data_IF_242647926442
#
_entry.id   IF_242647926442
#
_cell.length_a   1.000
_cell.length_b   1.000
_cell.length_c   1.000
_cell.angle_alpha   90.00
_cell.angle_beta   90.00
_cell.angle_gamma   90.00
#
_symmetry.space_group_name_H-M   'P 1'
#
loop_
_entity.id
_entity.type
_entity.pdbx_description
1 polymer ?
#
# COMPACT_ATOMS: atom_id res chain seq x y z
N UNK A 1 24.01 12.42 59.60
CA UNK A 1 23.03 12.76 58.89
C UNK A 1 23.18 12.57 57.23
N UNK A 2 22.93 12.00 56.52
CA UNK A 2 22.99 12.10 55.14
C UNK A 2 22.87 13.12 54.02
N UNK A 3 24.05 13.33 52.73
CA UNK A 3 23.23 14.04 52.05
C UNK A 3 22.42 14.02 50.89
N UNK A 4 22.44 14.98 49.94
CA UNK A 4 21.36 15.12 48.75
C UNK A 4 21.95 14.57 47.55
N UNK A 5 20.81 13.61 46.71
CA UNK A 5 20.67 13.06 45.55
C UNK A 5 19.87 13.59 44.35
N UNK A 6 20.27 14.10 43.42
CA UNK A 6 19.10 14.50 41.80
C UNK A 6 19.53 13.38 41.38
N UNK A 7 18.40 12.65 41.48
CA UNK A 7 18.18 11.27 39.77
C UNK A 7 17.44 12.00 39.12
N UNK A 8 18.34 12.19 37.61
CA UNK A 8 17.64 11.87 36.30
C UNK A 8 17.41 10.66 36.23
N UNK A 9 15.86 10.45 36.03
CA UNK A 9 15.25 9.22 35.19
C UNK A 9 15.71 9.30 34.04
N UNK A 10 16.94 8.46 33.76
CA UNK A 10 16.92 7.87 32.39
C UNK A 10 15.72 6.84 32.18
N UNK A 11 15.49 6.97 30.88
CA UNK A 11 14.70 5.74 30.33
C UNK A 11 15.47 4.58 30.03
N UNK A 12 15.48 3.87 30.37
CA UNK A 12 16.18 2.26 30.26
C UNK A 12 16.46 2.02 28.89
N UNK A 13 16.94 1.41 28.33
CA UNK A 13 17.41 1.05 26.76
C UNK A 13 16.41 -0.28 26.60
N UNK A 14 16.11 -0.70 27.21
CA UNK A 14 15.48 -2.03 27.71
C UNK A 14 13.38 -1.74 27.13
N UNK A 15 13.30 -0.26 27.36
CA UNK A 15 11.79 0.56 26.89
C UNK A 15 11.74 0.50 25.27
N UNK A 16 13.26 0.51 24.65
CA UNK A 16 13.22 0.57 23.43
C UNK A 16 13.32 -0.66 22.72
N UNK A 17 13.20 -2.33 22.99
CA UNK A 17 13.63 -3.44 22.74
C UNK A 17 11.98 -3.83 22.09
N UNK A 18 10.74 -3.07 23.45
CA UNK A 18 9.73 -3.87 23.10
C UNK A 18 8.73 -3.13 22.08
N UNK A 19 9.86 -1.66 21.10
CA UNK A 19 8.80 -1.12 20.36
C UNK A 19 9.33 -1.81 18.64
N UNK A 20 10.20 -2.13 18.52
CA UNK A 20 10.52 -3.28 17.24
C UNK A 20 10.44 -4.61 17.03
N UNK A 21 9.70 -5.21 17.92
CA UNK A 21 9.07 -6.54 17.41
C UNK A 21 7.75 -7.33 17.39
N UNK A 22 7.43 -7.07 16.58
CA UNK A 22 6.44 -7.45 15.90
C UNK A 22 5.68 -7.56 14.30
N UNK A 23 6.11 -7.33 13.65
CA UNK A 23 5.92 -7.56 11.98
C UNK A 23 6.13 -8.95 11.67
N UNK A 24 5.33 -10.12 12.15
CA UNK A 24 5.34 -11.17 11.36
C UNK A 24 4.86 -11.61 10.16
N UNK A 25 5.80 -11.43 9.12
CA UNK A 25 5.13 -11.77 8.10
C UNK A 25 5.59 -13.00 7.96
N UNK A 26 4.08 -13.82 7.32
CA UNK A 26 4.07 -14.76 7.16
C UNK A 26 4.82 -15.94 5.70
N UNK A 27 5.39 -16.92 5.71
CA UNK A 27 6.17 -17.36 4.43
C UNK A 27 5.20 -17.87 3.48
N UNK A 28 5.40 -17.48 2.30
CA UNK A 28 4.31 -17.72 0.74
C UNK A 28 4.66 -18.89 0.75
N UNK A 29 3.45 -19.61 1.08
CA UNK A 29 2.81 -21.53 0.44
C UNK A 29 3.17 -21.37 -0.87
N UNK A 30 4.71 -21.46 -1.33
CA UNK A 30 5.08 -22.86 -2.89
C UNK A 30 4.31 -23.88 -2.72
N UNK A 31 3.57 -24.47 -3.48
CA UNK A 31 3.02 -25.94 -3.68
C UNK A 31 2.83 -26.02 -4.59
N UNK A 32 4.06 -26.64 -5.59
CA UNK A 32 3.70 -27.24 -6.61
C UNK A 32 3.27 -28.89 -6.04
N UNK A 33 1.87 -29.79 -7.02
CA UNK A 33 1.14 -30.32 -6.98
C UNK A 33 1.99 -31.86 -7.31
N UNK A 34 1.51 -33.33 -6.51
CA UNK A 34 1.09 -34.18 -7.01
C UNK A 34 -0.10 -34.50 -6.60
N UNK A 35 -0.61 -35.40 -8.33
CA UNK A 35 -2.16 -35.94 -7.81
C UNK A 35 -2.06 -37.50 -7.11
N UNK A 36 -3.36 -37.66 -5.97
CA UNK A 36 -3.34 -38.93 -5.18
C UNK A 36 -3.65 -39.74 -6.37
N UNK A 37 -3.38 -41.14 -6.34
CA UNK A 37 -3.87 -42.68 -6.83
C UNK A 37 -4.13 -43.09 -5.77
N UNK A 38 -5.64 -43.85 -5.36
CA UNK A 38 -6.00 -44.12 -3.96
C UNK A 38 -5.43 -46.11 -4.35
N UNK A 39 -4.93 -46.22 -2.44
CA UNK A 39 -5.41 -47.69 -2.00
C UNK A 39 -4.80 -47.80 -0.80
N UNK A 40 -5.95 -48.17 -0.04
CA UNK A 40 -6.16 -49.67 1.08
C UNK A 40 -4.95 -50.20 1.84
N UNK A 41 -5.12 -49.98 2.73
CA UNK A 41 -5.04 -51.03 4.15
C UNK A 41 -4.81 -51.04 5.59
N UNK A 42 -5.35 -51.73 6.44
CA UNK A 42 -5.31 -52.01 7.90
C UNK A 42 -4.04 -52.07 8.25
N UNK A 43 -3.43 -51.52 9.75
CA UNK A 43 -3.61 -52.31 10.42
C UNK A 43 -2.38 -51.90 11.84
N UNK A 44 -3.09 -52.02 13.51
CA UNK A 44 -2.74 -51.67 14.23
C UNK A 44 -1.52 -52.52 14.79
N UNK A 45 -0.77 -52.26 15.87
CA UNK A 45 -0.28 -52.70 16.74
C UNK A 45 1.16 -53.34 17.15
N UNK A 46 2.36 -52.24 17.46
CA UNK A 46 3.60 -53.19 18.50
C UNK A 46 4.20 -54.00 18.22
N UNK A 47 5.60 -53.96 17.88
CA UNK A 47 5.91 -54.30 19.61
C UNK A 47 7.44 -53.87 19.14
N UNK A 48 8.10 -53.28 20.40
CA UNK A 48 9.68 -53.41 20.96
C UNK A 48 10.88 -53.97 20.32
N UNK A 49 11.90 -52.95 19.87
CA UNK A 49 12.89 -53.08 20.96
C UNK A 49 14.43 -52.12 20.87
N UNK A 50 15.18 -51.86 21.79
CA UNK A 50 16.15 -51.35 21.96
C UNK A 50 17.70 -51.90 21.90
N UNK A 51 18.50 -51.33 22.07
CA UNK A 51 19.37 -50.88 21.51
C UNK A 51 20.91 -51.68 21.42
N UNK A 52 22.18 -51.66 20.65
CA UNK A 52 23.35 -51.68 21.02
C UNK A 52 24.34 -51.52 19.75
N UNK A 53 25.49 -51.34 19.44
CA UNK A 53 26.50 -50.59 20.14
C UNK A 53 27.84 -50.86 19.61
N UNK A 54 28.54 -49.75 19.20
CA UNK A 54 30.45 -49.88 18.73
C UNK A 54 31.01 -50.60 17.32
N UNK A 55 31.94 -50.20 16.67
CA UNK A 55 32.44 -49.28 17.03
C UNK A 55 33.34 -49.08 15.79
N UNK A 56 34.70 -47.96 15.94
CA UNK A 56 35.83 -47.48 15.44
C UNK A 56 36.19 -47.41 13.90
N UNK A 57 36.94 -46.11 13.39
CA UNK A 57 38.20 -45.82 12.64
C UNK A 57 38.44 -45.91 11.12
N UNK A 58 38.59 -44.49 10.83
CA UNK A 58 39.11 -44.25 9.94
C UNK A 58 39.29 -43.81 8.51
N UNK A 59 39.22 -42.68 8.17
CA UNK A 59 40.25 -42.52 6.24
C UNK A 59 39.48 -41.70 5.68
N UNK A 60 40.11 -40.28 6.06
CA UNK A 60 40.37 -39.18 4.65
C UNK A 60 38.91 -39.34 3.29
N UNK A 61 38.65 -37.97 3.04
CA UNK A 61 38.83 -36.94 2.35
C UNK A 61 37.60 -36.63 1.60
N UNK A 62 37.51 -35.34 1.41
CA UNK A 62 36.67 -34.33 0.48
C UNK A 62 35.48 -34.63 -0.16
N UNK A 63 34.47 -33.52 -0.16
CA UNK A 63 33.94 -32.72 -1.56
C UNK A 63 32.95 -31.55 -0.64
N UNK A 64 33.23 -30.30 -0.38
CA UNK A 64 32.43 -29.14 -0.44
C UNK A 64 32.77 -28.65 -2.07
N UNK A 65 32.14 -28.50 -3.27
CA UNK A 65 32.39 -27.51 -4.18
C UNK A 65 31.17 -27.25 -5.28
N UNK A 66 29.87 -26.94 -5.04
CA UNK A 66 29.64 -26.36 -6.52
C UNK A 66 29.41 -25.12 -6.46
N UNK A 67 29.91 -24.41 -7.68
CA UNK A 67 30.36 -23.21 -8.54
C UNK A 67 29.58 -23.73 -9.72
N UNK A 68 28.70 -22.42 -10.27
CA UNK A 68 28.41 -22.79 -11.65
C UNK A 68 29.34 -22.03 -12.44
N UNK A 69 30.08 -21.91 -13.47
CA UNK A 69 30.83 -21.36 -14.66
C UNK A 69 30.00 -20.87 -15.55
N UNK A 70 29.63 -19.91 -16.15
CA UNK A 70 29.58 -19.48 -17.49
C UNK A 70 30.83 -18.31 -17.81
N UNK A 71 31.64 -19.16 -19.11
CA UNK A 71 32.36 -17.66 -20.10
C UNK A 71 33.46 -19.20 -20.10
N UNK A 72 34.17 -18.72 -21.18
CA UNK A 72 34.99 -17.10 -21.80
C UNK A 72 34.68 -17.14 -23.21
N UNK A 73 34.70 -16.19 -24.44
CA UNK A 73 34.53 -16.04 -25.04
C UNK A 73 36.12 -15.91 -25.22
N UNK A 74 36.76 -16.02 -27.03
CA UNK A 74 38.12 -15.56 -27.35
C UNK A 74 38.89 -16.44 -27.73
N UNK A 75 39.32 -16.81 -29.28
CA UNK A 75 40.17 -17.51 -29.76
C UNK A 75 40.67 -16.52 -31.58
N UNK A 76 41.70 -16.20 -31.85
CA UNK A 76 41.72 -15.74 -32.84
C UNK A 76 43.19 -16.14 -33.25
N UNK A 77 43.39 -16.73 -34.33
CA UNK A 77 44.34 -16.87 -35.44
C UNK A 77 44.45 -17.38 -36.74
N UNK A 78 44.08 -16.94 -37.99
CA UNK A 78 44.97 -17.07 -39.22
C UNK A 78 44.50 -18.57 -40.10
N UNK A 79 43.60 -18.22 -41.35
CA UNK A 79 44.53 -18.22 -42.55
C UNK A 79 43.78 -18.57 -43.57
N UNK A 80 43.78 -17.69 -44.46
CA UNK A 80 43.76 -17.60 -46.30
C UNK A 80 42.52 -18.08 -46.99
N UNK A 81 42.20 -17.65 -47.98
CA UNK A 81 42.03 -17.81 -49.44
C UNK A 81 40.67 -17.97 -49.65
N UNK A 82 40.38 -16.76 -50.90
CA UNK A 82 39.88 -16.53 -52.13
C UNK A 82 38.15 -16.64 -52.57
N UNK A 83 38.33 -15.37 -53.46
CA UNK A 83 37.80 -15.64 -54.77
C UNK A 83 36.03 -14.94 -54.57
N UNK A 84 35.85 -13.90 -55.09
CA UNK A 84 34.88 -13.48 -55.94
C UNK A 84 33.23 -13.59 -55.50
N UNK A 85 32.37 -12.53 -55.75
CA UNK A 85 32.50 -11.41 -56.64
C UNK A 85 30.65 -10.98 -56.78
N UNK A 86 30.19 -9.85 -57.07
CA UNK A 86 29.41 -9.55 -57.68
C UNK A 86 27.77 -9.54 -56.93
N UNK A 87 26.78 -8.87 -56.50
CA UNK A 87 26.00 -7.72 -56.75
C UNK A 87 24.55 -7.52 -57.16
N UNK A 88 23.99 -6.57 -56.99
CA UNK A 88 22.65 -6.57 -57.19
C UNK A 88 21.13 -7.42 -57.09
N UNK A 89 19.83 -7.03 -56.90
CA UNK A 89 19.16 -6.35 -56.72
C UNK A 89 17.74 -6.76 -56.45
N UNK A 90 17.20 -5.67 -55.43
CA UNK A 90 15.72 -5.30 -55.61
C UNK A 90 14.86 -6.42 -56.63
N UNK A 91 13.24 -6.37 -56.32
CA UNK A 91 11.91 -5.45 -56.44
C UNK A 91 11.09 -5.94 -55.77
N UNK A 92 10.13 -4.84 -54.77
CA UNK A 92 9.55 -3.84 -54.85
C UNK A 92 7.97 -4.78 -55.19
N UNK A 93 6.98 -3.89 -54.79
CA UNK A 93 5.48 -4.26 -54.87
C UNK A 93 4.74 -4.69 -56.51
N UNK A 94 3.71 -4.66 -56.13
CA UNK A 94 2.48 -3.57 -56.59
C UNK A 94 1.36 -4.08 -55.79
N UNK A 95 0.81 -2.62 -55.58
CA UNK A 95 -0.57 -2.34 -55.46
C UNK A 95 -1.63 -2.26 -56.50
N UNK A 96 -2.99 -2.24 -56.68
CA UNK A 96 -3.91 -2.02 -57.27
C UNK A 96 -5.37 -1.84 -56.91
N UNK A 97 -6.06 -0.61 -57.38
CA UNK A 97 -6.77 0.01 -57.01
C UNK A 97 -8.54 -0.75 -56.97
N UNK A 98 -9.25 -0.71 -56.40
CA UNK A 98 -10.57 -0.73 -56.84
C UNK A 98 -11.82 0.24 -55.96
N UNK A 99 -12.49 1.49 -56.39
CA UNK A 99 -13.65 1.40 -55.67
C UNK A 99 -14.76 1.02 -55.66
N UNK A 100 -15.50 1.43 -54.73
CA UNK A 100 -17.62 1.18 -54.49
C UNK A 100 -17.96 1.51 -53.44
N UNK A 101 -18.57 2.53 -52.59
CA UNK A 101 -19.49 2.37 -51.94
C UNK A 101 -19.73 2.10 -50.84
N UNK A 102 -20.41 2.69 -49.90
CA UNK A 102 -20.82 2.47 -48.22
C UNK A 102 -22.01 1.81 -48.26
N UNK A 103 -22.60 1.20 -47.41
CA UNK A 103 -23.78 0.81 -47.34
C UNK A 103 -25.27 1.95 -46.32
N UNK A 104 -26.15 1.65 -46.85
CA UNK A 104 -27.36 2.88 -46.38
C UNK A 104 -27.79 3.04 -44.96
N UNK A 105 -27.81 4.11 -44.86
CA UNK A 105 -28.62 4.26 -43.50
C UNK A 105 -29.85 4.57 -43.77
N UNK A 106 -30.65 3.74 -42.54
CA UNK A 106 -32.08 3.75 -42.80
C UNK A 106 -33.01 5.42 -42.73
N UNK A 107 -34.16 5.94 -43.95
CA UNK A 107 -34.56 6.95 -43.90
C UNK A 107 -35.47 7.08 -42.80
N UNK A 108 -36.33 8.19 -42.14
CA UNK A 108 -37.57 8.09 -41.29
C UNK A 108 -38.69 8.15 -42.08
N UNK A 109 -40.06 8.02 -41.63
CA UNK A 109 -40.89 8.05 -41.62
C UNK A 109 -42.24 7.88 -42.44
N UNK A 110 -43.21 7.50 -42.08
CA UNK A 110 -44.64 8.02 -42.86
C UNK A 110 -45.57 8.72 -41.76
N UNK A 111 -46.09 10.01 -42.63
CA UNK A 111 -46.61 11.40 -41.96
C UNK A 111 -47.99 11.12 -42.15
N UNK A 112 -49.16 10.92 -41.11
CA UNK A 112 -50.38 10.74 -41.19
C UNK A 112 -50.73 12.28 -40.91
N UNK A 113 -51.94 12.83 -41.71
CA UNK A 113 -52.03 14.07 -41.92
C UNK A 113 -53.37 14.71 -41.33
N UNK A 114 -53.53 15.94 -41.35
CA UNK A 114 -54.57 16.58 -40.49
C UNK A 114 -55.77 16.27 -41.39
N UNK A 115 -57.11 16.44 -40.70
CA UNK A 115 -58.13 16.93 -40.90
C UNK A 115 -59.29 16.81 -39.89
N UNK A 116 -60.00 17.76 -38.89
CA UNK A 116 -60.87 18.55 -38.72
C UNK A 116 -62.41 18.36 -38.39
N UNK A 117 -63.47 18.91 -37.64
CA UNK A 117 -64.62 19.47 -37.36
C UNK A 117 -64.77 19.68 -36.11
N UNK A 118 -64.74 20.69 -35.66
CA UNK A 118 -66.03 21.54 -34.87
C UNK A 118 -66.54 21.60 -33.52
N UNK A 119 -67.02 22.58 -33.23
CA UNK A 119 -66.96 24.06 -33.26
C UNK A 119 -67.21 24.54 -31.84
N UNK A 120 -67.14 25.71 -31.30
CA UNK A 120 -68.13 26.58 -31.03
C UNK A 120 -68.76 25.74 -28.91
N UNK A 121 -68.30 26.50 -28.14
CA UNK A 121 -68.36 28.47 -27.58
C UNK A 121 -67.44 28.77 -26.84
N UNK A 122 -66.37 30.45 -27.08
CA UNK A 122 -66.94 31.54 -26.95
C UNK A 122 -67.21 31.92 -25.13
N UNK A 123 -67.18 32.35 -24.47
CA UNK A 123 -66.02 33.98 -24.85
C UNK A 123 -65.82 34.63 -22.89
N UNK A 124 -64.77 35.70 -23.04
CA UNK A 124 -63.62 35.65 -23.04
C UNK A 124 -63.16 36.46 -21.39
N UNK A 125 -61.96 36.51 -21.10
CA UNK A 125 -60.89 37.85 -20.98
C UNK A 125 -60.02 38.18 -20.33
N UNK A 126 -59.29 39.23 -20.29
CA UNK A 126 -57.86 39.16 -20.15
C UNK A 126 -57.13 39.76 -19.13
N UNK A 127 -55.62 39.69 -19.44
CA UNK A 127 -54.42 40.30 -19.42
C UNK A 127 -54.11 40.24 -17.42
N UNK A 128 -52.84 40.21 -17.42
CA UNK A 128 -51.74 41.11 -16.35
C UNK A 128 -51.94 42.23 -16.20
N UNK A 129 -50.33 42.85 -15.42
CA UNK A 129 -50.55 42.88 -14.08
C UNK A 129 -50.46 44.85 -13.44
N UNK A 130 -49.95 45.01 -12.44
CA UNK A 130 -48.79 45.26 -11.81
C UNK A 130 -48.89 45.41 -10.42
N UNK A 131 -48.06 46.20 -9.65
CA UNK A 131 -47.26 46.07 -8.32
C UNK A 131 -47.16 47.39 -7.52
N UNK A 132 -47.86 48.08 -6.55
CA UNK A 132 -47.30 48.65 -5.72
C UNK A 132 -48.06 48.44 -4.24
N UNK A 133 -47.45 48.54 -3.02
CA UNK A 133 -46.70 49.42 -2.08
C UNK A 133 -47.40 49.64 -0.81
N UNK A 134 -47.02 49.76 0.33
CA UNK A 134 -46.94 50.36 1.66
C UNK A 134 -48.20 50.26 2.70
N UNK A 135 -48.05 49.82 3.76
CA UNK A 135 -48.07 50.84 4.78
C UNK A 135 -47.96 49.68 6.03
N UNK A 136 -47.17 50.19 7.53
CA UNK A 136 -46.44 49.56 8.46
C UNK A 136 -47.16 49.25 10.00
N UNK A 137 -46.29 49.33 10.76
CA UNK A 137 -45.97 48.32 11.75
C UNK A 137 -45.55 47.70 12.87
N UNK A 138 -44.91 47.26 14.34
CA UNK A 138 -44.74 46.14 15.10
C UNK A 138 -45.50 46.03 16.55
N UNK A 139 -44.58 45.40 17.26
CA UNK A 139 -43.06 45.91 18.01
C UNK A 139 -42.51 44.39 18.11
N UNK A 140 -41.18 44.62 17.95
CA UNK A 140 -39.78 43.59 18.60
C UNK A 140 -39.06 44.42 19.51
N UNK A 141 -38.98 43.85 20.84
CA UNK A 141 -37.51 44.28 21.64
C UNK A 141 -37.41 42.83 22.35
N UNK A 142 -35.56 43.26 22.56
CA UNK A 142 -34.62 43.98 22.34
C UNK A 142 -33.29 42.98 22.21
N UNK A 143 -32.14 43.26 21.35
CA UNK A 143 -30.68 43.20 21.55
C UNK A 143 -30.22 43.92 22.05
N UNK A 144 -29.18 43.92 23.24
CA UNK A 144 -28.57 45.04 23.85
C UNK A 144 -26.81 44.80 23.11
N UNK A 145 -26.27 45.90 22.89
CA UNK A 145 -25.35 46.84 22.51
C UNK A 145 -25.25 47.55 23.65
N UNK A 146 -23.92 47.81 24.34
CA UNK A 146 -22.86 48.52 24.10
C UNK A 146 -21.72 48.42 25.21
N UNK A 147 -20.45 48.19 25.27
CA UNK A 147 -19.40 49.36 25.77
C UNK A 147 -18.54 48.77 26.89
N UNK A 148 -17.33 48.65 26.76
CA UNK A 148 -16.26 49.11 25.91
C UNK A 148 -14.54 48.76 26.71
N UNK A 149 -13.33 49.04 25.80
CA UNK A 149 -12.11 48.98 26.02
C UNK A 149 -11.07 48.92 27.42
N UNK A 150 -10.20 48.21 26.98
CA UNK A 150 -8.83 48.03 27.84
C UNK A 150 -8.41 47.10 28.88
N UNK A 151 -7.66 46.96 29.03
CA UNK A 151 -6.19 46.69 28.97
C UNK A 151 -5.39 45.81 30.25
N UNK A 152 -4.62 45.01 29.66
CA UNK A 152 -3.41 44.62 31.10
C UNK A 152 -3.16 43.60 31.61
N UNK A 153 -2.31 42.52 31.38
CA UNK A 153 -1.90 41.71 32.31
C UNK A 153 -1.85 41.13 33.75
N UNK A 154 -1.17 39.82 33.67
CA UNK A 154 -0.70 39.15 34.90
C UNK A 154 -1.91 38.11 35.73
N UNK A 155 -0.99 37.28 36.12
CA UNK A 155 -1.13 36.33 36.57
C UNK A 155 -2.06 35.76 37.74
N UNK A 156 -1.97 34.52 37.94
CA UNK A 156 -2.32 33.66 39.47
C UNK A 156 -3.48 34.17 40.31
N UNK A 157 -4.37 32.70 40.87
CA UNK A 157 -4.32 32.31 41.77
C UNK A 157 -5.12 31.26 41.82
N UNK A 158 -5.14 30.20 42.53
CA UNK A 158 -5.36 29.33 42.97
C UNK A 158 -6.41 29.30 43.75
N UNK A 159 -7.72 28.55 43.52
CA UNK A 159 -8.94 28.14 44.19
C UNK A 159 -9.80 27.44 43.97
N UNK A 160 -9.43 25.40 45.04
CA UNK A 160 -9.92 24.92 44.59
C UNK A 160 -11.78 24.56 45.24
N UNK A 161 -12.58 23.65 44.10
CA UNK A 161 -13.52 22.98 44.14
C UNK A 161 -13.83 21.83 44.29
N UNK A 162 -14.15 20.66 45.03
CA UNK A 162 -14.23 19.29 44.87
C UNK A 162 -15.30 18.76 44.43
N UNK A 163 -15.63 17.99 43.00
CA UNK A 163 -16.25 17.20 43.37
C UNK A 163 -16.01 16.06 42.48
N UNK A 164 -15.35 14.92 42.48
CA UNK A 164 -14.99 13.81 41.44
C UNK A 164 -16.44 12.92 40.88
N UNK A 165 -16.82 13.66 39.52
CA UNK A 165 -18.04 13.20 39.20
C UNK A 165 -16.98 12.02 38.22
N UNK A 166 -17.07 10.90 38.27
CA UNK A 166 -16.15 9.81 38.05
C UNK A 166 -16.81 9.22 36.30
N UNK A 167 -16.26 10.67 35.66
CA UNK A 167 -16.65 10.43 33.91
C UNK A 167 -15.85 9.11 33.60
N UNK A 168 -17.06 8.07 33.66
CA UNK A 168 -16.75 7.03 32.88
C UNK A 168 -16.46 7.55 31.37
N UNK A 169 -15.26 6.99 31.67
CA UNK A 169 -14.45 7.12 29.84
C UNK A 169 -15.56 5.94 29.26
N UNK A 170 -15.99 6.51 27.75
CA UNK A 170 -17.09 5.86 27.43
C UNK A 170 -15.80 5.28 26.05
N UNK A 171 -16.12 4.17 26.40
CA UNK A 171 -15.35 2.60 25.26
C UNK A 171 -15.96 2.86 24.33
N UNK A 172 -15.38 2.61 23.24
CA UNK A 172 -16.16 2.27 21.98
C UNK A 172 -17.32 1.72 22.02
N UNK A 173 -18.42 2.67 21.36
CA UNK A 173 -19.70 2.25 21.57
C UNK A 173 -20.66 1.52 21.10
N UNK A 174 -21.09 0.23 22.02
CA UNK A 174 -21.66 -0.50 21.24
C UNK A 174 -22.15 -0.14 20.19
N UNK A 175 -22.89 -1.14 18.73
CA UNK A 175 -23.51 -0.51 17.73
C UNK A 175 -25.36 -0.38 18.78
N UNK A 176 -25.21 1.05 18.64
CA UNK A 176 -26.63 1.39 19.16
C UNK A 176 -27.59 1.15 17.85
N UNK A 177 -28.03 -0.12 18.39
CA UNK A 177 -29.25 -0.64 17.11
C UNK A 177 -30.39 0.39 17.14
N UNK A 178 -30.22 1.83 17.28
CA UNK A 178 -31.48 2.63 16.94
C UNK A 178 -31.67 2.82 15.64
N UNK A 179 -32.25 2.67 14.93
CA UNK A 179 -33.13 2.52 13.48
C UNK A 179 -32.47 3.40 12.59
N UNK A 180 -30.81 2.67 12.24
CA UNK A 180 -30.20 3.08 11.31
C UNK A 180 -30.07 1.84 10.06
N UNK A 181 -30.87 2.03 9.20
CA UNK A 181 -30.97 0.53 8.47
C UNK A 181 -30.13 0.11 7.36
N UNK A 182 -28.85 0.81 7.79
CA UNK A 182 -27.32 0.16 6.89
C UNK A 182 -26.32 0.25 8.11
N UNK A 183 -25.80 -0.79 7.55
CA UNK A 183 -24.47 -1.56 8.70
C UNK A 183 -23.35 -0.79 8.06
N UNK A 184 -22.53 -0.57 9.37
CA UNK A 184 -21.16 0.30 9.34
C UNK A 184 -20.04 -0.51 8.48
N UNK A 185 -19.49 -0.41 7.95
CA UNK A 185 -17.95 -1.12 7.13
C UNK A 185 -17.07 -0.17 7.47
N UNK A 186 -16.11 -0.89 7.28
CA UNK A 186 -14.29 0.00 7.33
C UNK A 186 -13.47 -0.55 5.62
N UNK A 187 -13.18 0.40 5.30
CA UNK A 187 -11.98 -0.39 4.40
C UNK A 187 -11.02 -0.21 4.61
N UNK A 188 -9.79 -0.96 4.39
CA UNK A 188 -8.11 -0.58 4.07
C UNK A 188 -7.89 -0.97 2.68
N UNK A 189 -6.96 -0.01 1.91
CA UNK A 189 -6.52 0.02 1.31
C UNK A 189 -4.99 -0.08 1.65
N UNK A 190 -4.46 -1.20 1.54
CA UNK A 190 -2.21 -1.12 1.69
C UNK A 190 -1.74 -1.77 0.57
N UNK A 191 -0.66 -0.66 0.35
CA UNK A 191 -0.12 -1.28 -0.97
C UNK A 191 1.98 -1.11 -0.32
N UNK A 192 2.00 -2.42 -0.92
CA UNK A 192 3.74 -2.27 -0.37
C UNK A 192 4.43 -2.03 -1.84
N UNK A 193 5.51 -1.02 -1.85
CA UNK A 193 6.41 -1.03 -2.93
C UNK A 193 7.28 -1.77 -2.38
N UNK A 194 8.17 -2.67 -3.42
CA UNK A 194 9.29 -3.03 -3.54
C UNK A 194 10.42 -2.43 -4.86
N UNK A 195 11.56 -2.21 -4.40
CA UNK A 195 12.24 -1.54 -5.66
C UNK A 195 13.63 -2.25 -5.55
N UNK A 196 14.32 -2.27 -6.06
CA UNK A 196 15.89 -2.41 -6.61
C UNK A 196 17.04 -1.49 -7.52
N UNK A 197 17.24 -0.49 -6.92
CA UNK A 197 18.64 0.22 -7.43
C UNK A 197 19.66 -0.62 -7.97
N UNK A 198 20.47 -0.07 -9.05
CA UNK A 198 21.48 -0.44 -8.99
C UNK A 198 22.41 0.58 -9.67
N UNK A 199 23.53 1.17 -8.81
CA UNK A 199 24.41 2.26 -9.25
C UNK A 199 23.22 3.61 -8.74
N UNK A 200 23.73 4.64 -9.98
CA UNK A 200 23.19 5.46 -10.41
C UNK A 200 22.42 4.96 -11.75
N UNK A 201 22.34 3.89 -12.36
CA UNK A 201 21.49 3.63 -13.75
C UNK A 201 20.15 3.63 -13.47
N UNK A 202 19.00 4.71 -14.49
CA UNK A 202 17.84 4.37 -13.85
C UNK A 202 17.02 2.85 -14.75
N UNK A 203 17.67 2.95 -15.77
CA UNK A 203 17.44 1.55 -16.63
C UNK A 203 17.36 0.09 -16.25
N UNK A 204 18.60 0.12 -14.74
CA UNK A 204 18.55 -1.30 -13.86
C UNK A 204 17.28 -1.27 -12.79
N UNK A 205 16.78 -0.09 -12.64
CA UNK A 205 15.86 -0.05 -11.39
C UNK A 205 14.10 -1.00 -12.05
N UNK A 206 14.26 -1.89 -11.04
CA UNK A 206 13.22 -3.33 -11.05
C UNK A 206 12.12 -2.50 -9.56
N UNK A 207 10.76 -2.46 -10.35
CA UNK A 207 9.82 -2.44 -9.15
C UNK A 207 8.79 -2.94 -9.17
N UNK A 208 8.26 -3.53 -8.12
CA UNK A 208 6.87 -4.03 -8.03
C UNK A 208 6.55 -4.08 -6.78
N UNK A 209 4.99 -3.35 -7.44
CA UNK A 209 4.27 -2.53 -6.36
C UNK A 209 2.62 -3.46 -6.32
N UNK A 210 2.41 -4.04 -4.78
CA UNK A 210 1.60 -5.32 -4.59
C UNK A 210 0.68 -4.11 -3.78
N UNK A 211 -0.79 -4.47 -3.50
CA UNK A 211 -2.32 -3.77 -2.81
C UNK A 211 -2.50 -4.94 -2.27
N UNK A 212 -3.40 -5.18 -1.02
CA UNK A 212 -4.41 -5.50 -0.24
C UNK A 212 -5.75 -4.63 -0.07
N UNK A 213 -6.48 -5.46 -0.18
CA UNK A 213 -8.05 -4.70 0.11
C UNK A 213 -8.45 -5.63 1.11
N UNK A 214 -8.86 -4.93 2.31
CA UNK A 214 -9.33 -5.40 3.43
C UNK A 214 -10.82 -4.86 4.00
N UNK A 215 -11.83 -5.93 4.26
CA UNK A 215 -13.12 -4.51 4.76
C UNK A 215 -13.17 -5.10 6.51
N UNK A 216 -13.20 -4.15 7.17
CA UNK A 216 -13.72 -4.12 8.70
C UNK A 216 -14.89 -4.22 8.70
N UNK A 217 -15.21 -5.16 10.12
CA UNK A 217 -16.34 -5.57 10.11
C UNK A 217 -16.53 -5.55 11.72
N UNK A 218 -17.34 -4.08 12.43
CA UNK A 218 -17.69 -3.95 13.75
C UNK A 218 -17.92 -5.48 14.60
N UNK A 219 -17.50 -5.73 15.64
CA UNK A 219 -17.76 -7.02 16.23
C UNK A 219 -19.52 -7.53 16.41
N UNK A 220 -20.20 -6.23 16.99
CA UNK A 220 -22.03 -6.38 16.57
C UNK A 220 -22.27 -6.64 15.48
N UNK A 221 -21.76 -6.84 14.27
CA UNK A 221 -22.35 -7.27 13.14
C UNK A 221 -22.44 -8.72 13.37
N UNK A 222 -22.11 -9.71 13.66
CA UNK A 222 -21.95 -11.22 13.48
C UNK A 222 -23.50 -11.80 14.50
N UNK A 223 -24.08 -10.72 15.67
CA UNK A 223 -25.42 -10.82 15.87
C UNK A 223 -26.51 -10.61 14.76
N UNK A 224 -26.18 -9.46 13.94
CA UNK A 224 -27.10 -9.12 13.22
C UNK A 224 -27.29 -10.46 11.85
N UNK A 225 -25.97 -10.93 11.50
CA UNK A 225 -25.93 -11.77 10.25
C UNK A 225 -26.19 -13.31 11.10
N UNK A 226 -26.52 -13.49 12.18
CA UNK A 226 -27.10 -14.53 12.68
C UNK A 226 -28.79 -14.90 13.32
N UNK A 227 -28.72 -13.36 13.18
CA UNK A 227 -30.44 -13.35 13.23
C UNK A 227 -31.26 -12.96 12.42
N UNK A 228 -30.15 -12.35 11.22
CA UNK A 228 -31.36 -12.52 10.05
C UNK A 228 -30.57 -13.47 8.61
N UNK A 229 -31.22 -14.81 8.60
CA UNK A 229 -31.27 -15.90 7.29
C UNK A 229 -30.36 -15.34 5.94
N UNK A 230 -31.05 -14.05 5.63
CA UNK A 230 -30.83 -13.29 4.50
C UNK A 230 -30.59 -11.72 4.89
N UNK A 231 -29.28 -11.31 5.18
CA UNK A 231 -28.59 -9.80 5.35
C UNK A 231 -28.68 -9.66 3.80
N UNK A 232 -28.85 -8.45 3.58
CA UNK A 232 -28.23 -7.84 2.74
C UNK A 232 -27.29 -8.00 1.97
N UNK A 233 -26.67 -8.16 0.64
CA UNK A 233 -25.37 -8.66 0.73
C UNK A 233 -24.61 -7.63 0.51
N UNK A 234 -23.54 -7.31 0.41
CA UNK A 234 -22.11 -6.45 0.75
C UNK A 234 -21.76 -6.30 -0.56
N UNK A 235 -21.82 -4.97 -1.41
CA UNK A 235 -21.62 -5.23 -2.79
C UNK A 235 -20.59 -3.99 -2.95
N UNK A 236 -19.35 -3.71 -3.67
CA UNK A 236 -18.86 -2.83 -3.40
C UNK A 236 -18.14 -2.85 -4.89
N UNK A 237 -17.44 -1.35 -5.46
CA UNK A 237 -16.95 -1.50 -6.78
C UNK A 237 -15.58 -0.51 -6.61
N UNK A 238 -14.40 -1.58 -7.31
CA UNK A 238 -13.17 -1.39 -7.15
C UNK A 238 -12.79 -0.11 -8.51
N UNK A 239 -12.80 0.95 -8.43
CA UNK A 239 -12.52 1.91 -9.42
C UNK A 239 -11.01 2.20 -9.49
N UNK A 240 -11.00 2.80 -10.92
CA UNK A 240 -9.13 2.94 -10.87
C UNK A 240 -8.67 1.97 -11.12
N UNK A 241 -9.08 0.94 -11.66
CA UNK A 241 -8.14 -0.56 -12.26
C UNK A 241 -7.53 -0.37 -13.02
N UNK A 242 -7.28 0.70 -14.25
CA UNK A 242 -7.24 0.46 -15.57
C UNK A 242 -5.20 0.50 -15.20
N UNK A 243 -4.54 0.99 -14.08
CA UNK A 243 -3.20 0.91 -13.24
C UNK A 243 -3.06 -0.72 -12.98
N UNK A 244 -3.89 -1.46 -12.72
CA UNK A 244 -3.85 -2.92 -12.46
C UNK A 244 -3.74 -3.64 -13.47
N UNK A 245 -2.47 -4.35 -12.87
CA UNK A 245 -2.09 -5.88 -14.38
C UNK A 245 -2.85 -7.12 -13.40
N UNK A 246 -3.14 -7.22 -12.77
CA UNK A 246 -3.69 -8.25 -11.83
C UNK A 246 -4.52 -8.35 -9.91
N UNK A 247 -5.84 -8.49 -10.45
CA UNK A 247 -6.32 -8.50 -9.08
C UNK A 247 -6.91 -10.05 -8.78
N UNK A 248 -6.93 -10.06 -8.04
CA UNK A 248 -7.01 -11.96 -7.19
C UNK A 248 -8.07 -11.43 -5.68
N UNK A 249 -9.35 -12.06 -6.44
CA UNK A 249 -10.27 -11.79 -5.32
C UNK A 249 -10.05 -12.87 -4.60
N UNK A 250 -10.53 -13.31 -3.35
CA UNK A 250 -10.86 -13.96 -2.43
C UNK A 250 -12.05 -15.26 -2.84
N UNK A 251 -11.49 -16.48 -3.68
CA UNK A 251 -12.60 -16.75 -3.92
C UNK A 251 -13.59 -17.62 -3.16
N UNK A 252 -12.96 -17.66 -1.74
CA UNK A 252 -14.34 -18.23 -1.01
C UNK A 252 -15.67 -17.13 -0.53
N UNK A 253 -14.90 -15.89 -0.24
CA UNK A 253 -15.40 -14.52 0.22
C UNK A 253 -16.26 -13.87 -0.91
N UNK A 254 -15.51 -13.75 -1.89
CA UNK A 254 -16.09 -12.57 -3.02
C UNK A 254 -16.36 -13.32 -3.94
N UNK A 255 -17.43 -12.58 -4.69
CA UNK A 255 -17.72 -13.27 -6.23
C UNK A 255 -17.24 -11.95 -7.27
N UNK A 256 -17.17 -12.53 -8.24
CA UNK A 256 -17.24 -11.08 -9.44
C UNK A 256 -17.72 -11.70 -10.85
N UNK A 257 -17.74 -10.95 -11.04
CA UNK A 257 -18.59 -11.24 -12.81
C UNK A 257 -17.69 -10.95 -14.11
N UNK A 258 -17.13 -12.23 -14.91
CA UNK A 258 -16.11 -12.55 -15.70
C UNK A 258 -16.64 -12.13 -16.73
N UNK A 259 -18.18 -11.80 -16.78
CA UNK A 259 -18.21 -10.93 -18.22
C UNK A 259 -18.21 -9.49 -18.37
N UNK A 260 -17.63 -8.90 -17.25
CA UNK A 260 -17.80 -7.21 -17.03
C UNK A 260 -16.63 -7.01 -18.15
N UNK A 261 -16.70 -5.54 -18.75
CA UNK A 261 -15.87 -5.57 -19.43
C UNK A 261 -15.08 -3.76 -19.24
N UNK A 262 -15.92 -3.33 -18.37
CA UNK A 262 -15.23 -2.07 -17.91
C UNK A 262 -13.94 -2.37 -17.48
N UNK A 263 -13.11 -1.13 -18.21
CA UNK A 263 -11.70 -1.24 -18.27
C UNK A 263 -10.95 -0.47 -16.81
N UNK A 264 -11.73 0.14 -16.36
CA UNK A 264 -11.82 1.12 -15.23
C UNK A 264 -12.42 0.64 -14.24
N UNK A 265 -13.41 0.11 -13.87
CA UNK A 265 -14.18 -0.11 -12.74
C UNK A 265 -14.90 -1.89 -12.50
N UNK A 266 -14.26 -2.33 -11.73
CA UNK A 266 -15.22 -3.77 -11.45
C UNK A 266 -15.88 -4.06 -10.07
N UNK A 267 -17.14 -4.71 -10.53
CA UNK A 267 -17.98 -4.66 -9.02
C UNK A 267 -17.78 -6.47 -8.22
N UNK A 268 -17.97 -6.44 -7.34
CA UNK A 268 -17.94 -7.46 -6.66
C UNK A 268 -18.84 -7.66 -5.19
N UNK A 269 -19.05 -9.00 -5.02
CA UNK A 269 -20.21 -9.19 -4.00
C UNK A 269 -20.17 -10.00 -3.24
N UNK A 270 -20.21 -9.78 -2.00
CA UNK A 270 -19.91 -11.16 -1.04
C UNK A 270 -20.77 -11.87 -0.71
N UNK A 271 -19.84 -13.21 -0.74
CA UNK A 271 -20.66 -14.67 -0.11
C UNK A 271 -21.21 -14.48 1.34
N UNK A 272 -21.75 -13.78 1.71
CA UNK A 272 -22.73 -13.59 2.75
C UNK A 272 -22.70 -14.90 4.03
N UNK A 273 -22.60 -16.06 3.10
CA UNK A 273 -23.10 -17.18 4.15
C UNK A 273 -21.47 -17.74 4.89
N UNK A 274 -20.35 -17.52 3.49
CA UNK A 274 -18.80 -17.71 3.74
C UNK A 274 -18.74 -16.68 4.67
N UNK A 275 -18.71 -15.58 4.74
CA UNK A 275 -18.38 -14.46 5.10
C UNK A 275 -18.79 -14.66 6.86
N UNK A 276 -19.76 -14.97 7.19
CA UNK A 276 -20.92 -15.16 8.49
C UNK A 276 -20.03 -16.04 9.00
N UNK A 277 -19.74 -17.52 8.21
CA UNK A 277 -19.13 -18.25 8.64
C UNK A 277 -17.55 -17.93 9.31
N UNK A 278 -17.14 -16.92 9.07
CA UNK A 278 -15.56 -16.64 8.66
C UNK A 278 -15.68 -15.62 9.83
N UNK A 279 -16.21 -14.78 9.75
CA UNK A 279 -16.55 -14.04 11.36
C UNK A 279 -16.90 -14.34 12.40
N UNK A 280 -17.57 -15.03 12.73
CA UNK A 280 -17.96 -16.52 13.74
C UNK A 280 -16.94 -16.89 14.22
N UNK A 281 -15.78 -17.50 13.71
CA UNK A 281 -14.60 -18.18 13.71
C UNK A 281 -13.93 -17.04 14.13
N UNK A 282 -13.45 -16.28 13.58
CA UNK A 282 -12.52 -14.86 14.11
C UNK A 282 -13.08 -14.69 15.71
N UNK A 283 -14.36 -14.14 15.77
CA UNK A 283 -14.79 -13.93 16.96
C UNK A 283 -14.74 -14.71 18.27
N UNK A 284 -14.79 -16.36 18.20
CA UNK A 284 -14.04 -17.21 18.88
C UNK A 284 -12.86 -17.09 19.12
N UNK A 285 -11.80 -16.94 18.22
CA UNK A 285 -10.42 -16.53 18.74
C UNK A 285 -10.31 -15.49 19.34
N UNK A 286 -11.09 -14.01 18.75
CA UNK A 286 -10.73 -13.01 19.48
C UNK A 286 -12.20 -12.14 20.27
N UNK A 287 -13.10 -13.17 21.14
CA UNK A 287 -14.10 -12.10 21.46
C UNK A 287 -13.72 -10.80 22.23
N UNK A 288 -12.70 -10.35 22.34
CA UNK A 288 -12.39 -8.82 22.86
C UNK A 288 -12.40 -7.72 21.54
N UNK A 289 -12.18 -8.11 20.49
CA UNK A 289 -12.25 -7.51 19.62
C UNK A 289 -13.02 -6.31 18.94
N UNK A 290 -13.24 -5.31 18.53
CA UNK A 290 -13.67 -4.57 18.51
C UNK A 290 -14.23 -4.66 16.62
N UNK A 291 -12.82 -4.83 16.53
CA UNK A 291 -12.92 -4.92 14.54
C UNK A 291 -13.06 -6.67 14.42
N UNK A 292 -13.61 -7.26 13.75
CA UNK A 292 -13.03 -8.07 12.35
C UNK A 292 -12.46 -7.80 11.11
N UNK A 293 -11.06 -8.05 10.68
CA UNK A 293 -10.22 -8.01 9.40
C UNK A 293 -10.85 -9.03 8.88
N UNK A 294 -11.30 -8.86 7.11
CA UNK A 294 -11.27 -9.95 6.05
C UNK A 294 -10.75 -9.36 5.24
N UNK A 295 -9.23 -9.84 4.25
CA UNK A 295 -8.78 -9.68 3.27
C UNK A 295 -9.87 -10.22 2.31
N UNK A 296 -9.94 -9.50 1.56
CA UNK A 296 -10.85 -9.58 0.17
C UNK A 296 -10.28 -9.77 -1.36
N UNK A 297 -9.34 -8.26 -1.53
CA UNK A 297 -8.44 -9.04 -2.29
C UNK A 297 -7.31 -8.78 -2.54
N UNK A 298 -6.42 -8.74 -3.22
CA UNK A 298 -4.76 -8.80 -3.64
C UNK A 298 -4.71 -8.65 -4.87
N UNK A 299 -3.70 -7.12 -5.18
CA UNK A 299 -3.78 -6.67 -6.89
C UNK A 299 -2.22 -6.10 -7.02
N UNK A 300 -2.14 -6.19 -8.33
CA UNK A 300 -0.05 -6.34 -8.28
C UNK A 300 -0.60 -4.50 -9.16
N UNK A 301 -0.17 -3.72 -9.21
CA UNK A 301 -0.24 -2.42 -10.30
C UNK A 301 1.09 -2.80 -10.95
N UNK A 302 0.70 -2.12 -12.11
CA UNK A 302 1.47 -1.82 -13.11
C UNK A 302 2.71 -0.61 -13.45
N UNK A 303 3.71 -1.07 -13.06
CA UNK A 303 5.15 -0.39 -12.68
C UNK A 303 5.98 -0.34 -13.80
N UNK A 304 6.60 1.03 -14.38
CA UNK A 304 7.31 1.70 -15.24
C UNK A 304 8.64 1.86 -14.47
N UNK A 305 9.54 1.11 -14.14
CA UNK A 305 10.46 0.83 -13.79
C UNK A 305 10.82 2.39 -12.38
N UNK A 306 11.87 3.43 -12.51
CA UNK A 306 12.34 4.16 -11.29
C UNK A 306 11.10 5.18 -11.36
N UNK A 307 10.11 5.64 -12.45
CA UNK A 307 9.01 6.42 -12.28
C UNK A 307 8.00 6.32 -11.50
N UNK A 308 7.72 4.35 -11.04
CA UNK A 308 6.83 4.09 -10.49
C UNK A 308 7.50 4.14 -8.86
N UNK A 309 8.88 4.63 -8.34
CA UNK A 309 9.49 4.74 -7.17
C UNK A 309 9.02 6.37 -6.64
N UNK A 310 8.41 5.92 -4.97
CA UNK A 310 8.10 7.19 -4.43
C UNK A 310 9.44 7.79 -3.95
N UNK A 311 10.74 7.31 -3.95
CA UNK A 311 11.73 7.74 -3.50
C UNK A 311 12.88 7.01 -3.99
N UNK A 312 13.39 7.93 -5.50
CA UNK A 312 14.48 7.48 -6.01
C UNK A 312 15.80 7.47 -5.49
N UNK A 313 16.47 6.29 -5.73
CA UNK A 313 17.77 5.96 -4.76
C UNK A 313 19.05 6.30 -5.96
N UNK A 314 20.16 6.98 -5.34
CA UNK A 314 21.18 6.71 -6.09
C UNK A 314 22.50 5.96 -5.21
N UNK A 315 23.61 4.95 -5.51
CA UNK A 315 24.80 4.83 -4.10
C UNK A 315 25.57 4.84 -5.31
N UNK A 316 26.98 4.79 -4.29
CA UNK A 316 28.27 5.28 -4.88
C UNK A 316 29.05 4.83 -3.80
N UNK A 317 30.09 3.77 -3.77
CA UNK A 317 31.08 3.59 -2.94
C UNK A 317 32.56 3.97 -3.43
N UNK A 318 33.46 4.19 -2.57
CA UNK A 318 34.86 4.14 -2.82
C UNK A 318 35.31 3.66 -1.93
N UNK A 319 36.18 2.24 -2.27
CA UNK A 319 36.41 1.33 -1.13
C UNK A 319 38.08 1.09 -0.85
N UNK A 320 38.42 2.11 0.13
CA UNK A 320 40.45 1.80 -0.17
C UNK A 320 40.89 0.56 1.06
N UNK A 321 42.17 0.51 0.94
CA UNK A 321 42.05 -0.34 2.71
C UNK A 321 41.96 0.12 3.76
N UNK A 322 42.72 1.40 3.99
CA UNK A 322 42.27 1.97 5.58
C UNK A 322 40.94 2.39 5.52
N UNK A 323 39.69 3.11 4.71
CA UNK A 323 38.85 3.78 4.73
C UNK A 323 37.89 3.64 3.60
N UNK A 324 36.21 4.02 3.55
CA UNK A 324 35.43 3.33 2.61
C UNK A 324 34.56 5.08 3.09
N UNK A 325 34.25 5.52 1.71
CA UNK A 325 33.40 6.82 1.48
C UNK A 325 32.21 5.92 0.76
N UNK A 326 30.97 6.69 1.27
CA UNK A 326 29.97 6.00 0.82
C UNK A 326 28.73 7.08 0.92
N UNK A 327 28.33 7.21 -0.51
CA UNK A 327 27.42 8.96 -0.84
C UNK A 327 25.86 7.75 -1.73
N UNK A 328 24.92 8.21 -0.62
CA UNK A 328 23.67 7.57 -1.07
C UNK A 328 22.67 8.93 -1.20
N UNK A 329 22.61 9.06 -2.82
CA UNK A 329 21.18 10.55 -2.84
C UNK A 329 20.18 9.91 -3.02
N UNK A 330 19.50 10.42 -2.57
CA UNK A 330 17.86 10.03 -2.64
C UNK A 330 16.88 11.45 -3.35
N UNK A 331 15.63 10.89 -3.87
CA UNK A 331 15.25 12.19 -4.73
C UNK A 331 13.32 11.49 -5.01
N UNK A 332 12.46 12.20 -3.89
CA UNK A 332 10.91 12.69 -3.72
C UNK A 332 10.93 12.55 -5.43
N UNK A 333 9.70 11.33 -5.32
CA UNK A 333 9.09 11.38 -6.98
C UNK A 333 7.45 11.63 -6.34
N UNK A 334 7.14 12.82 -6.78
CA UNK A 334 5.39 12.60 -6.98
C UNK A 334 4.69 12.12 -7.65
N UNK A 335 5.01 11.97 -9.24
CA UNK A 335 5.00 11.66 -10.39
C UNK A 335 4.19 10.06 -10.04
N UNK A 336 5.01 9.53 -9.27
CA UNK A 336 4.75 7.96 -8.69
C UNK A 336 3.36 7.68 -8.01
N UNK A 337 2.80 9.30 -7.69
CA UNK A 337 2.19 9.26 -6.90
C UNK A 337 0.61 9.71 -7.64
N UNK A 338 -0.54 9.38 -6.90
CA UNK A 338 -1.79 10.06 -7.76
C UNK A 338 -1.82 10.88 -7.09
N UNK A 339 -1.73 11.01 -5.80
CA UNK A 339 -2.31 12.18 -5.01
C UNK A 339 -0.94 12.04 -3.90
N UNK A 340 0.19 13.23 -4.42
CA UNK A 340 1.23 13.26 -3.98
C UNK A 340 1.63 13.11 -2.20
N UNK A 341 1.92 12.59 -1.33
CA UNK A 341 1.90 12.64 -0.17
C UNK A 341 2.93 12.51 0.37
N UNK A 342 3.61 12.92 1.66
CA UNK A 342 4.92 12.99 2.43
C UNK A 342 4.83 11.31 3.17
N UNK A 343 6.56 11.26 2.20
CA UNK A 343 7.16 9.70 2.93
C UNK A 343 7.42 9.93 4.56
N UNK A 344 7.51 9.47 5.79
CA UNK A 344 7.28 9.36 6.91
C UNK A 344 8.06 8.19 7.30
N UNK A 345 8.87 8.60 8.25
CA UNK A 345 9.39 7.35 9.18
C UNK A 345 10.30 6.82 8.60
N UNK A 346 11.59 7.43 7.25
CA UNK A 346 12.45 7.20 6.52
C UNK A 346 13.59 6.84 7.53
N UNK A 347 14.10 5.64 6.75
CA UNK A 347 15.17 4.80 7.41
C UNK A 347 16.09 4.27 6.31
N UNK A 348 17.40 4.29 6.33
CA UNK A 348 18.52 3.77 5.35
C UNK A 348 19.19 2.82 6.19
N UNK A 349 19.21 1.96 6.11
CA UNK A 349 20.38 0.99 6.83
C UNK A 349 21.59 0.33 5.64
N UNK A 350 22.56 0.23 6.36
CA UNK A 350 23.66 0.33 5.31
C UNK A 350 24.80 -1.02 6.15
N UNK A 351 24.97 -2.13 5.49
CA UNK A 351 26.00 -3.26 6.24
C UNK A 351 27.37 -2.23 5.62
N UNK A 352 28.52 -2.57 6.81
CA UNK A 352 29.93 -2.10 5.99
C UNK A 352 30.81 -2.96 6.69
N UNK A 353 31.14 -3.70 6.17
CA UNK A 353 32.74 -4.97 6.40
C UNK A 353 33.89 -4.28 6.19
N UNK A 354 35.08 -4.68 6.79
CA UNK A 354 36.06 -4.63 7.25
C UNK A 354 36.16 -3.58 8.27
N UNK A 355 36.02 -4.02 9.37
CA UNK A 355 36.57 -3.62 10.63
C UNK A 355 36.60 -2.80 11.04
N UNK A 356 35.01 -1.96 10.99
CA UNK A 356 35.20 -0.34 10.92
C UNK A 356 35.37 -0.09 12.39
N UNK A 357 36.58 0.95 12.30
CA UNK A 357 36.88 1.28 13.58
C UNK A 357 36.51 2.71 14.70
N UNK A 358 36.03 3.44 13.37
CA UNK A 358 35.67 5.21 13.56
C UNK A 358 34.34 5.27 12.37
N UNK A 359 33.27 6.65 12.35
CA UNK A 359 32.38 6.17 11.22
C UNK A 359 32.11 7.97 11.52
N UNK A 360 32.17 8.84 10.69
CA UNK A 360 32.06 10.12 10.37
C UNK A 360 30.68 10.41 9.37
N UNK A 361 29.27 10.99 9.58
CA UNK A 361 28.87 10.98 8.80
C UNK A 361 27.96 12.32 8.90
N UNK A 362 27.15 12.51 7.64
CA UNK A 362 26.72 13.84 7.22
C UNK A 362 25.46 13.52 6.02
N UNK A 363 24.07 13.41 6.84
CA UNK A 363 23.74 14.09 8.11
C UNK A 363 24.00 12.92 9.34
N UNK A 364 24.20 13.43 10.33
CA UNK A 364 24.80 11.89 11.77
C UNK A 364 23.92 10.88 11.55
N UNK A 365 24.41 10.09 11.66
CA UNK A 365 23.92 8.31 11.35
C UNK A 365 24.22 7.57 12.71
N UNK A 366 23.85 6.52 13.18
CA UNK A 366 23.98 5.67 14.13
C UNK A 366 25.15 4.56 13.63
N UNK A 367 25.95 4.43 14.23
CA UNK A 367 26.57 3.21 13.76
C UNK A 367 26.26 2.48 14.84
N UNK A 368 25.95 0.78 14.53
CA UNK A 368 26.26 -0.16 15.37
C UNK A 368 26.97 -1.61 15.17
N UNK A 369 27.92 -1.33 15.98
CA UNK A 369 29.12 -2.46 16.24
C UNK A 369 28.75 -3.74 16.01
N UNK A 370 27.23 -4.29 16.84
CA UNK A 370 27.53 -5.33 16.75
C UNK A 370 26.84 -6.42 15.70
N UNK A 371 26.16 -5.25 14.62
CA UNK A 371 25.64 -5.82 13.79
C UNK A 371 26.58 -5.34 12.46
N UNK A 372 27.43 -4.31 12.40
CA UNK A 372 28.41 -4.28 11.61
C UNK A 372 27.40 -2.79 10.58
N UNK A 373 26.47 -2.37 11.08
CA UNK A 373 25.81 -1.04 10.04
C UNK A 373 25.47 -0.14 10.62
N UNK A 374 25.73 0.37 9.68
CA UNK A 374 25.40 2.38 9.99
C UNK A 374 23.79 2.67 9.86
N UNK A 375 22.90 3.59 10.54
CA UNK A 375 21.41 3.51 10.29
C UNK A 375 21.65 5.33 10.29
N UNK A 376 20.56 5.76 9.51
CA UNK A 376 19.92 6.83 9.11
C UNK A 376 18.76 6.80 9.94
N UNK A 377 17.84 8.14 10.44
CA UNK A 377 16.80 8.07 10.70
C UNK A 377 16.43 9.71 9.93
N UNK A 378 15.79 9.95 8.75
CA UNK A 378 15.56 11.08 7.97
C UNK A 378 14.16 11.52 8.35
N UNK A 379 13.42 12.66 8.48
CA UNK A 379 12.37 14.07 8.97
C UNK A 379 11.63 13.32 7.70
N UNK A 380 10.39 13.39 7.39
CA UNK A 380 9.48 12.83 6.68
C UNK A 380 10.12 14.11 5.11
N UNK A 381 9.78 13.33 3.99
CA UNK A 381 10.29 13.73 2.91
C UNK A 381 8.65 14.19 2.00
N UNK A 382 8.66 15.33 1.10
CA UNK A 382 8.06 15.24 0.54
C UNK A 382 8.21 16.78 -0.72
N UNK A 383 7.52 17.07 -1.60
CA UNK A 383 7.83 18.30 -2.35
C UNK A 383 7.69 19.77 -1.77
N UNK A 384 7.06 19.83 -0.53
CA UNK A 384 7.24 20.80 0.74
C UNK A 384 8.78 20.78 1.01
N UNK A 385 9.77 19.77 1.29
CA UNK A 385 10.79 19.58 1.79
C UNK A 385 11.62 20.55 1.10
N UNK A 386 13.07 20.74 1.63
CA UNK A 386 14.17 21.20 1.04
C UNK A 386 14.60 20.64 0.03
N UNK A 387 15.34 20.96 -0.67
CA UNK A 387 15.23 20.88 -1.86
C UNK A 387 14.62 20.12 -2.55
N UNK A 388 13.55 20.86 -2.67
CA UNK A 388 12.00 19.97 -3.30
C UNK A 388 11.87 18.14 -3.21
N UNK A 389 12.79 17.90 -2.12
CA UNK A 389 12.65 16.25 -1.01
C UNK A 389 13.91 15.59 -2.29
N UNK A 390 14.53 16.61 -2.41
CA UNK A 390 16.44 15.72 -2.90
C UNK A 390 17.34 15.88 -1.82
N UNK A 391 18.07 14.99 -1.52
CA UNK A 391 19.22 14.90 -0.48
C UNK A 391 20.31 14.15 -0.73
N UNK A 392 21.09 14.18 0.24
CA UNK A 392 22.30 13.14 0.17
C UNK A 392 22.89 12.91 1.54
N UNK A 393 23.16 11.61 1.32
CA UNK A 393 23.46 11.09 3.09
C UNK A 393 25.47 10.71 2.71
N UNK A 394 25.77 10.86 3.58
CA UNK A 394 27.69 10.57 3.17
C UNK A 394 27.94 9.63 4.50
N UNK A 395 29.08 9.01 4.72
CA UNK A 395 29.74 8.30 5.53
C UNK A 395 30.67 8.18 4.88
N UNK A 396 31.71 8.02 6.14
CA UNK A 396 33.58 7.69 5.97
C UNK A 396 33.24 6.67 6.84
N UNK A 397 34.50 5.46 6.73
CA UNK A 397 34.69 4.66 7.29
C UNK A 397 35.92 4.55 7.91
N UNK A 398 36.57 4.06 9.03
CA UNK A 398 38.01 4.14 9.07
C UNK A 398 37.91 2.83 8.99
N UNK A 399 38.90 1.83 8.52
CA UNK A 399 38.73 0.71 8.85
C UNK A 399 40.17 -0.45 9.24
N UNK A 400 40.18 -1.38 9.88
CA UNK A 400 41.01 -1.92 10.68
C UNK A 400 41.45 -3.02 9.71
N UNK A 401 40.43 -3.79 8.56
CA UNK A 401 40.50 -5.13 8.10
C UNK A 401 40.19 -4.64 6.32
N UNK A 402 40.22 -3.86 5.89
CA UNK A 402 39.64 -3.08 5.30
C UNK A 402 40.57 -4.04 3.42
N UNK A 403 39.85 -3.87 2.02
CA UNK A 403 38.82 -2.65 1.82
C UNK A 403 37.46 -3.31 2.24
N UNK A 404 36.49 -2.84 2.13
CA UNK A 404 35.15 -3.08 2.95
C UNK A 404 34.51 -3.80 1.14
N UNK A 405 33.60 -4.48 1.40
CA UNK A 405 32.94 -5.04 -0.05
C UNK A 405 31.75 -4.52 0.38
N UNK A 406 31.23 -3.22 -1.51
CA UNK A 406 30.04 -2.43 -1.84
C UNK A 406 28.92 -3.66 -1.24
N UNK A 407 27.68 -3.12 0.04
CA UNK A 407 26.91 -4.04 0.34
C UNK A 407 25.53 -3.22 0.04
N UNK A 408 24.51 -4.26 -0.56
CA UNK A 408 23.21 -3.71 -0.73
C UNK A 408 22.35 -2.79 0.43
N UNK A 409 22.42 -2.30 0.62
CA UNK A 409 21.78 -1.13 1.24
C UNK A 409 19.79 -1.25 1.54
N UNK A 410 19.34 -0.90 2.61
CA UNK A 410 17.86 -1.01 2.52
C UNK A 410 16.88 0.35 3.14
N UNK A 411 15.91 0.63 2.47
CA UNK A 411 15.34 1.50 2.93
C UNK A 411 13.69 1.32 3.04
N UNK A 412 13.52 1.94 4.43
CA UNK A 412 12.23 1.96 4.90
C UNK A 412 11.51 3.10 5.06
N UNK A 413 10.31 3.37 4.29
CA UNK A 413 9.15 4.26 4.74
C UNK A 413 7.68 3.71 4.58
N UNK A 414 6.89 5.30 5.24
CA UNK A 414 5.33 4.42 5.42
C UNK A 414 4.78 6.38 4.71
N UNK A 415 3.94 6.22 3.73
CA UNK A 415 2.95 7.08 3.74
C UNK A 415 1.13 6.72 4.18
N UNK A 416 0.72 7.78 4.12
CA UNK A 416 -1.00 7.22 4.68
C UNK A 416 -1.89 8.83 4.30
N UNK A 417 -2.90 8.43 3.86
CA UNK A 417 -3.67 9.21 3.06
C UNK A 417 -3.89 8.77 1.68
N UNK A 418 -2.56 8.11 0.88
CA UNK A 418 -2.57 8.14 -0.23
C UNK A 418 -2.24 6.49 -0.53
N UNK A 419 -2.76 5.86 -1.92
CA UNK A 419 -2.19 4.89 -2.31
C UNK A 419 -1.42 5.29 -4.37
N UNK A 420 -0.72 4.80 -4.31
CA UNK A 420 0.42 4.54 -5.18
C UNK A 420 -0.79 4.04 -6.66
N UNK A 421 -1.45 3.25 -6.51
CA UNK A 421 -2.13 2.90 -7.75
C UNK A 421 -3.47 3.84 -8.19
N UNK A 422 -3.73 4.42 -7.41
CA UNK A 422 -5.03 5.63 -7.48
C UNK A 422 -6.38 4.35 -7.02
N UNK A 423 -6.25 3.35 -6.86
CA UNK A 423 -7.33 2.29 -6.23
C UNK A 423 -8.20 3.57 -5.65
N UNK A 424 -9.97 3.09 -5.83
CA UNK A 424 -10.44 3.95 -4.59
C UNK A 424 -11.85 3.22 -4.59
N UNK A 425 -12.65 2.84 -3.92
CA UNK A 425 -13.99 1.87 -3.75
C UNK A 425 -14.97 2.55 -3.51
N UNK A 426 -16.20 2.41 -3.84
CA UNK A 426 -17.56 3.03 -3.34
C UNK A 426 -18.24 1.33 -3.03
N UNK A 427 -19.25 1.81 -2.28
CA UNK A 427 -20.45 0.70 -1.90
C UNK A 427 -21.13 0.32 -2.65
N UNK A 428 -22.33 -0.58 -3.24
CA UNK A 428 -23.01 -0.87 -4.44
C UNK A 428 -24.36 -1.00 -2.99
N UNK A 429 -25.30 0.10 -3.69
CA UNK A 429 -26.55 -0.77 -3.14
C UNK A 429 -27.10 0.36 -1.71
N UNK A 430 -27.73 0.10 -0.95
CA UNK A 430 -28.10 0.61 0.64
C UNK A 430 -27.89 -0.02 1.92
N UNK A 431 -27.24 -1.21 1.70
CA UNK A 431 -28.03 -2.31 3.07
C UNK A 431 -26.00 -1.93 4.01
N UNK A 432 -25.46 -1.24 3.11
CA UNK A 432 -24.26 -0.85 3.98
C UNK A 432 -23.81 0.85 4.18
N UNK A 433 -22.52 0.72 4.59
CA UNK A 433 -22.14 2.81 4.60
C UNK A 433 -20.94 2.31 5.26
N UNK A 434 -19.96 3.02 4.20
CA UNK A 434 -18.46 3.73 4.78
C UNK A 434 -18.74 4.12 6.26
N UNK A 435 -18.07 3.51 7.45
CA UNK A 435 -17.41 4.40 8.51
C UNK A 435 -16.29 5.21 8.13
N UNK A 436 -15.36 4.01 6.95
CA UNK A 436 -14.25 4.69 6.94
C UNK A 436 -13.24 4.18 5.79
N UNK A 437 -12.59 4.85 4.66
CA UNK A 437 -12.21 4.44 3.90
C UNK A 437 -10.00 4.85 4.52
N UNK A 438 -9.29 3.88 4.29
CA UNK A 438 -8.01 3.85 5.31
C UNK A 438 -6.92 3.58 3.83
N UNK A 439 -6.49 4.61 3.26
CA UNK A 439 -5.33 4.92 2.53
C UNK A 439 -3.90 4.62 2.66
N UNK A 440 -2.88 3.50 2.36
CA UNK A 440 -1.73 3.89 2.68
C UNK A 440 -0.65 3.06 1.55
N UNK A 441 0.54 3.09 1.78
CA UNK A 441 1.67 2.72 1.35
C UNK A 441 2.80 2.71 2.14
N UNK A 442 3.59 1.22 2.31
CA UNK A 442 4.82 1.24 3.03
C UNK A 442 6.05 0.75 1.58
N UNK A 443 7.15 0.88 2.35
CA UNK A 443 8.02 -0.56 1.54
C UNK A 443 8.08 -1.54 2.15
N UNK A 444 8.23 -2.28 0.76
CA UNK A 444 8.69 -3.73 0.90
C UNK A 444 10.03 -4.08 1.18
N UNK A 445 10.28 -4.96 -0.03
CA UNK A 445 12.32 -4.76 -0.15
C UNK A 445 12.72 -3.42 -0.95
N UNK A 446 12.71 -1.91 -0.25
CA UNK A 446 13.29 -1.19 -0.93
C UNK A 446 15.00 -1.46 -0.51
N UNK A 447 15.96 -1.61 -1.91
CA UNK A 447 16.97 -1.69 -1.99
C UNK A 447 18.13 -1.31 -2.72
N UNK A 448 19.46 -0.72 -2.27
CA UNK A 448 19.62 -0.06 -3.50
C UNK A 448 21.30 -0.68 -3.80
N UNK A 449 21.74 -0.97 -4.49
CA UNK A 449 23.02 -1.41 -4.73
C UNK A 449 23.94 -0.58 -5.70
N UNK A 450 25.69 -0.87 -5.69
CA UNK A 450 26.60 -0.07 -6.08
C UNK A 450 26.90 -0.37 -7.55
#
# INVERSE_FOLDING_TARGET
MHPNNSHHTMASLDELKVSIGNITLSPAISRHSPVQLNQNSSSEELTKSKPSATSTEKGTSDLLAWDPLFGPSLDSSSASLASSSSSSARPTTPLSVGTIVPPPRPASRPKLTSGKLSGINEIPRPFSPPVTANTSPPPAAPLARAESSSSISSSASLSAANTPTVGVSRGPSPVSLGNQDTLPVAIALTESVNAYFKGADPSKCIVKITGDMTISFPSGIIKVFTSNPSPAVLCFRVKNISRLEQILPNAQLVFSDPSQCDSNTKDFWMNMQAVTVYLKKLSEQNPAASYYNVDVLKYQVSSNGIQSTPLNLATYWKCSAGTTDLRVDYKYNPEAMVAPSVLSNIQVVVPVDGGVTNMQSLPPAIWNAEQMKAFWKLPGVSEKSENGGSGSLRAKFDLSEGPSKPTTLAVQFLSEGSTLSGVDIELVGTGYRLSLVKKRFATGRYLADC
#
